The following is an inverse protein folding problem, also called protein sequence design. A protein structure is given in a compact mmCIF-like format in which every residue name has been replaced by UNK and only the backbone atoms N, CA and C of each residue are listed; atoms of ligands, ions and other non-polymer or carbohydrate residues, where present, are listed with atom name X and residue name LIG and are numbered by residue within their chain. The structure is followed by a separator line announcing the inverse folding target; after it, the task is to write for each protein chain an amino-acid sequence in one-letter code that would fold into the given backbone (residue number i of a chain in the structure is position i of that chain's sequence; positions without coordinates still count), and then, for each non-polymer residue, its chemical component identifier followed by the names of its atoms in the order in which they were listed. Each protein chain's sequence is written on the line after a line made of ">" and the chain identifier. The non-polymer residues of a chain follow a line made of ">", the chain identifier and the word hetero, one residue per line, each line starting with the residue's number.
data_IF_099180959690
#
_entry.id   IF_099180959690
#
_cell.length_a   1.000
_cell.length_b   1.000
_cell.length_c   1.000
_cell.angle_alpha   90.00
_cell.angle_beta   90.00
_cell.angle_gamma   90.00
#
_symmetry.space_group_name_H-M   'P 1'
#
loop_
_entity.id
_entity.type
_entity.pdbx_description
1 polymer ?
#
# COMPACT_ATOMS: atom_id res chain seq x y z
N UNK A 1 -16.12 13.98 -14.21
CA UNK A 1 -14.66 14.13 -13.64
C UNK A 1 -13.31 14.29 -14.76
N UNK A 2 -12.36 15.23 -13.97
CA UNK A 2 -11.24 15.65 -15.05
C UNK A 2 -10.43 14.18 -15.53
N UNK A 3 -10.12 14.58 -16.88
CA UNK A 3 -9.71 13.43 -16.88
C UNK A 3 -8.42 12.80 -16.49
N UNK A 4 -7.90 13.74 -15.61
CA UNK A 4 -6.69 13.67 -14.88
C UNK A 4 -6.96 11.84 -13.55
N UNK A 5 -8.30 12.94 -12.89
CA UNK A 5 -9.00 12.01 -11.99
C UNK A 5 -9.51 10.75 -12.02
N UNK A 6 -10.07 10.74 -13.64
CA UNK A 6 -10.37 9.68 -13.99
C UNK A 6 -9.36 8.26 -14.13
N UNK A 7 -8.59 8.47 -14.40
CA UNK A 7 -6.95 7.95 -15.29
C UNK A 7 -6.73 7.72 -13.37
N UNK A 8 -6.44 8.07 -12.81
CA UNK A 8 -6.23 7.63 -11.31
C UNK A 8 -6.82 6.49 -10.73
N UNK A 9 -8.04 6.90 -10.70
CA UNK A 9 -9.12 6.08 -10.14
C UNK A 9 -8.99 4.77 -11.21
N UNK A 10 -8.92 4.99 -12.47
CA UNK A 10 -8.69 3.39 -13.48
C UNK A 10 -7.65 2.53 -12.89
N UNK A 11 -6.95 3.14 -12.75
CA UNK A 11 -5.42 2.96 -11.97
C UNK A 11 -5.44 2.24 -10.83
N UNK A 12 -6.22 2.93 -9.68
CA UNK A 12 -6.45 2.32 -8.37
C UNK A 12 -7.32 1.20 -8.36
N UNK A 13 -8.42 0.89 -9.38
CA UNK A 13 -9.24 -0.09 -9.58
C UNK A 13 -8.47 -1.36 -9.90
N UNK A 14 -7.36 -0.71 -10.84
CA UNK A 14 -6.54 -2.12 -11.69
C UNK A 14 -5.71 -2.74 -10.30
N UNK A 15 -5.54 -1.94 -9.63
CA UNK A 15 -4.40 -2.05 -8.46
C UNK A 15 -4.92 -3.03 -7.53
N UNK A 16 -6.34 -2.56 -6.95
CA UNK A 16 -7.21 -3.26 -6.29
C UNK A 16 -7.95 -4.59 -6.61
N UNK A 17 -8.02 -4.63 -7.77
CA UNK A 17 -8.31 -5.69 -8.32
C UNK A 17 -7.15 -7.02 -8.56
N UNK A 18 -5.94 -7.01 -8.51
CA UNK A 18 -5.00 -7.15 -8.74
C UNK A 18 -4.94 -8.08 -6.71
N UNK A 19 -4.91 -6.97 -5.72
CA UNK A 19 -4.45 -7.26 -4.89
C UNK A 19 -5.80 -8.62 -4.17
N UNK A 20 -7.20 -7.93 -5.16
CA UNK A 20 -8.26 -9.11 -4.57
C UNK A 20 -7.93 -10.33 -5.30
N UNK A 21 -7.73 -10.16 -6.17
CA UNK A 21 -7.27 -11.67 -6.63
C UNK A 21 -6.30 -12.70 -6.18
N UNK A 22 -4.87 -11.64 -5.63
CA UNK A 22 -4.09 -12.52 -4.54
C UNK A 22 -4.79 -12.85 -3.60
N UNK A 23 -5.63 -12.03 -2.37
CA UNK A 23 -6.15 -12.73 -1.59
C UNK A 23 -6.90 -13.99 -1.80
N UNK A 24 -8.27 -13.68 -2.74
CA UNK A 24 -8.60 -15.18 -3.18
C UNK A 24 -7.80 -15.78 -3.60
N UNK A 25 -7.14 -16.30 -3.99
CA UNK A 25 -5.73 -17.17 -4.50
C UNK A 25 -5.22 -17.63 -2.92
N UNK A 26 -4.70 -17.21 -1.97
CA UNK A 26 -4.42 -17.27 -1.20
C UNK A 26 -5.36 -18.45 0.12
N UNK A 27 -6.63 -17.50 0.08
CA UNK A 27 -7.85 -18.19 0.45
C UNK A 27 -8.52 -19.65 -0.17
N UNK A 28 -8.13 -19.10 -0.90
CA UNK A 28 -8.35 -20.77 -1.55
C UNK A 28 -7.26 -22.01 -0.90
N UNK A 29 -6.01 -21.63 -1.36
CA UNK A 29 -4.50 -22.44 -1.43
C UNK A 29 -4.77 -22.64 0.57
N UNK A 30 -5.21 -22.04 1.36
CA UNK A 30 -5.21 -22.17 3.01
C UNK A 30 -6.38 -23.15 2.64
N UNK A 31 -7.54 -23.26 2.20
CA UNK A 31 -8.18 -24.44 2.47
C UNK A 31 -8.57 -25.86 2.33
N UNK A 32 -6.68 -25.77 1.78
CA UNK A 32 -6.50 -27.26 1.24
C UNK A 32 -5.42 -27.71 2.32
N UNK A 33 -4.96 -26.45 2.97
CA UNK A 33 -4.22 -26.84 4.16
C UNK A 33 -4.94 -27.70 5.69
N UNK A 34 -4.27 -28.63 6.17
CA UNK A 34 -4.16 -29.24 7.92
C UNK A 34 -4.11 -28.39 8.91
N UNK A 35 -5.07 -27.43 9.16
CA UNK A 35 -4.46 -26.51 10.21
C UNK A 35 -4.13 -26.92 11.43
N UNK A 36 -4.03 -27.92 11.47
CA UNK A 36 -3.88 -28.59 13.26
C UNK A 36 -1.75 -29.19 13.01
N UNK A 37 -1.48 -29.32 11.66
CA UNK A 37 -0.53 -29.70 11.67
C UNK A 37 0.81 -28.34 11.27
N UNK A 38 0.67 -27.72 12.53
CA UNK A 38 1.18 -26.06 11.80
C UNK A 38 2.61 -25.99 11.25
N UNK A 39 3.17 -27.09 11.74
CA UNK A 39 4.80 -27.13 10.49
C UNK A 39 4.38 -27.07 9.58
N UNK A 40 3.79 -28.34 8.84
CA UNK A 40 3.30 -28.63 7.50
C UNK A 40 2.42 -27.04 6.90
N UNK A 41 1.53 -27.08 7.52
CA UNK A 41 0.81 -25.61 7.14
C UNK A 41 2.12 -23.96 6.87
N UNK A 42 3.47 -24.14 7.84
CA UNK A 42 3.93 -23.20 7.28
C UNK A 42 4.68 -23.25 6.51
N UNK A 43 5.53 -24.40 6.14
CA UNK A 43 6.06 -25.14 4.91
C UNK A 43 5.39 -25.00 3.74
N UNK A 44 4.13 -25.51 3.66
CA UNK A 44 3.61 -25.02 2.25
C UNK A 44 3.47 -23.72 1.82
N UNK A 45 3.01 -22.90 3.16
CA UNK A 45 3.33 -21.22 3.01
C UNK A 45 4.31 -21.14 2.65
N UNK A 46 5.58 -21.10 3.04
CA UNK A 46 6.63 -20.97 2.40
C UNK A 46 7.04 -20.53 1.42
N UNK A 47 6.77 -21.92 0.37
CA UNK A 47 6.70 -22.34 -1.04
C UNK A 47 5.64 -21.56 -1.78
N UNK A 48 4.22 -21.40 -1.11
CA UNK A 48 3.78 -20.81 -2.30
C UNK A 48 3.28 -19.16 -1.94
N UNK A 49 3.42 -18.68 -0.92
CA UNK A 49 3.56 -17.20 -0.83
C UNK A 49 4.20 -16.22 -1.51
N UNK A 50 5.44 -16.69 -1.34
CA UNK A 50 6.38 -15.77 -2.18
C UNK A 50 5.90 -16.11 -3.23
N UNK A 51 5.85 -16.89 -4.22
CA UNK A 51 5.37 -17.33 -5.38
C UNK A 51 4.01 -16.16 -6.12
N UNK A 52 3.46 -16.81 -5.09
CA UNK A 52 1.40 -15.52 -5.33
C UNK A 52 1.78 -14.24 -5.71
N UNK A 53 3.10 -13.90 -4.55
CA UNK A 53 3.26 -12.41 -4.43
C UNK A 53 4.22 -11.69 -5.43
N UNK A 54 4.80 -12.46 -5.69
CA UNK A 54 5.34 -12.42 -7.07
C UNK A 54 4.68 -12.30 -8.35
N UNK A 55 4.04 -13.07 -8.61
CA UNK A 55 2.57 -12.71 -9.68
C UNK A 55 2.11 -11.98 -9.61
N UNK A 56 1.30 -11.41 -8.97
CA UNK A 56 0.52 -10.56 -8.87
C UNK A 56 1.22 -9.34 -8.53
N UNK A 57 2.40 -9.09 -8.08
CA UNK A 57 3.24 -7.76 -7.73
C UNK A 57 4.29 -7.57 -9.09
N UNK A 58 4.45 -8.58 -9.41
CA UNK A 58 4.82 -8.11 -11.10
C UNK A 58 3.55 -7.26 -11.56
N UNK A 59 2.77 -7.99 -11.96
CA UNK A 59 1.55 -7.30 -12.93
C UNK A 59 1.32 -5.90 -12.05
N UNK A 60 1.35 -5.63 -10.87
CA UNK A 60 0.81 -4.43 -10.09
C UNK A 60 2.40 -3.60 -10.75
N UNK A 61 3.21 -3.91 -10.81
CA UNK A 61 4.76 -3.14 -10.78
C UNK A 61 4.34 -2.41 -12.36
N UNK A 62 4.11 -3.41 -13.19
CA UNK A 62 4.30 -3.43 -14.63
C UNK A 62 2.30 -2.14 -14.99
N UNK A 63 1.78 -2.57 -14.51
CA UNK A 63 0.55 -1.27 -14.56
C UNK A 63 1.50 -0.19 -14.08
N UNK A 64 1.80 -0.13 -12.98
CA UNK A 64 2.39 1.36 -12.74
C UNK A 64 3.62 2.12 -13.54
N UNK A 65 4.18 1.18 -14.15
CA UNK A 65 5.99 1.63 -15.72
C UNK A 65 4.47 1.72 -16.19
N UNK A 66 3.48 1.47 -17.04
CA UNK A 66 2.70 1.91 -18.48
C UNK A 66 2.20 3.06 -17.78
N UNK A 67 1.52 2.97 -16.74
CA UNK A 67 0.97 4.72 -16.18
C UNK A 67 1.70 5.63 -16.15
N UNK A 68 3.23 5.13 -15.22
CA UNK A 68 3.76 6.78 -15.09
C UNK A 68 4.41 7.08 -16.87
N UNK A 69 4.62 6.30 -17.61
CA UNK A 69 5.33 6.54 -18.82
C UNK A 69 4.32 6.81 -19.46
N UNK A 70 2.95 7.02 -19.13
CA UNK A 70 1.84 7.74 -20.58
C UNK A 70 1.86 8.77 -19.58
N UNK A 71 1.80 9.45 -18.29
CA UNK A 71 1.37 10.58 -17.47
C UNK A 71 2.40 11.02 -17.78
N UNK A 72 3.88 10.88 -18.14
CA UNK A 72 5.32 11.67 -18.68
C UNK A 72 5.27 11.55 -19.98
N UNK A 73 5.02 11.11 -20.51
CA UNK A 73 4.39 11.39 -21.93
C UNK A 73 3.59 12.30 -22.47
N UNK A 74 2.47 12.58 -21.77
CA UNK A 74 1.03 13.77 -21.80
C UNK A 74 1.98 15.06 -21.15
N UNK A 75 2.63 14.60 -20.50
CA UNK A 75 3.15 16.03 -19.53
C UNK A 75 4.72 16.98 -20.40
N UNK A 76 4.42 16.28 -21.41
CA UNK A 76 5.97 16.39 -22.12
C UNK A 76 7.11 16.80 -21.67
N UNK A 77 7.48 15.53 -20.52
CA UNK A 77 8.30 16.08 -19.71
C UNK A 77 9.88 15.86 -20.88
N UNK A 78 10.69 16.37 -20.67
CA UNK A 78 12.65 16.25 -21.43
C UNK A 78 13.25 15.04 -20.85
N UNK A 79 13.68 14.74 -21.80
CA UNK A 79 15.04 13.45 -21.34
C UNK A 79 14.56 12.05 -21.69
N UNK A 80 15.19 11.25 -21.96
CA UNK A 80 15.12 9.77 -21.64
C UNK A 80 14.81 9.28 -20.27
N UNK A 81 13.96 8.54 -20.38
CA UNK A 81 13.47 8.06 -19.20
C UNK A 81 13.09 6.68 -18.70
N UNK A 82 13.28 5.25 -18.97
CA UNK A 82 12.41 4.40 -18.70
C UNK A 82 12.10 3.46 -17.19
N UNK A 83 10.83 3.42 -16.34
CA UNK A 83 10.74 3.30 -15.45
C UNK A 83 10.97 1.97 -15.37
N UNK A 84 11.23 1.46 -14.53
CA UNK A 84 11.50 -0.15 -13.78
C UNK A 84 10.26 -0.52 -12.86
N UNK A 85 9.67 -1.74 -12.84
CA UNK A 85 8.73 -2.55 -11.43
C UNK A 85 9.75 -2.19 -10.05
N UNK A 86 9.61 -1.56 -9.15
CA UNK A 86 10.05 -2.00 -7.78
C UNK A 86 10.42 -2.93 -7.63
N UNK A 87 11.29 -3.55 -6.87
CA UNK A 87 11.46 -4.76 -6.03
C UNK A 87 10.18 -4.75 -5.55
N UNK A 88 9.94 -6.74 -5.75
CA UNK A 88 9.30 -7.31 -4.54
C UNK A 88 9.72 -7.16 -3.16
N UNK A 89 9.22 -7.95 -2.04
CA UNK A 89 9.77 -8.20 -0.84
C UNK A 89 10.42 -9.10 -0.61
N UNK A 90 11.29 -9.04 -0.38
CA UNK A 90 12.72 -10.25 -0.09
C UNK A 90 11.67 -11.76 0.43
N UNK A 91 12.47 -12.77 -0.56
CA UNK A 91 11.65 -13.80 0.35
C UNK A 91 11.95 -14.22 1.69
N UNK A 92 13.09 -13.70 2.34
CA UNK A 92 13.53 -14.29 3.90
C UNK A 92 12.47 -13.10 4.43
N UNK A 93 12.04 -11.56 4.25
CA UNK A 93 10.86 -11.00 4.84
C UNK A 93 9.43 -11.55 4.43
N UNK A 94 9.11 -12.50 3.49
CA UNK A 94 7.96 -13.11 3.45
C UNK A 94 8.15 -14.17 4.29
N UNK A 95 8.89 -15.34 4.18
CA UNK A 95 8.82 -15.85 5.36
C UNK A 95 8.66 -15.71 6.73
N UNK A 96 9.34 -14.73 7.15
CA UNK A 96 9.54 -14.35 8.66
C UNK A 96 8.61 -13.54 8.90
N UNK A 97 7.29 -12.90 7.66
CA UNK A 97 6.21 -12.60 7.61
C UNK A 97 5.49 -13.65 8.29
N UNK A 98 5.12 -14.83 7.25
CA UNK A 98 4.60 -15.95 7.57
C UNK A 98 4.54 -16.74 9.09
N UNK A 99 5.91 -16.38 9.22
CA UNK A 99 6.04 -17.07 10.99
C UNK A 99 5.44 -16.70 11.76
N UNK A 100 5.26 -15.21 11.77
CA UNK A 100 4.67 -14.47 13.12
C UNK A 100 3.06 -14.52 12.25
N UNK A 101 2.50 -14.36 11.15
CA UNK A 101 1.11 -14.15 11.13
C UNK A 101 0.40 -15.70 11.46
N UNK A 102 1.35 -16.84 11.41
CA UNK A 102 0.82 -18.33 12.19
C UNK A 102 0.64 -18.16 13.71
N UNK A 103 1.07 -17.44 14.33
CA UNK A 103 1.29 -17.01 15.75
C UNK A 103 0.10 -17.89 16.47
N UNK A 104 -1.23 -16.62 15.64
CA UNK A 104 -2.78 -17.15 16.73
C UNK A 104 -2.87 -18.58 16.39
N UNK A 105 -2.90 -19.45 15.47
CA UNK A 105 -2.37 -20.80 14.85
C UNK A 105 -2.10 -21.86 15.29
N UNK A 106 -0.48 -21.26 15.92
CA UNK A 106 0.48 -21.75 17.08
C UNK A 106 -0.05 -22.02 18.17
N UNK A 107 -0.22 -20.79 19.04
CA UNK A 107 -0.49 -20.65 20.23
C UNK A 107 -2.06 -20.98 20.67
N UNK A 108 -3.10 -20.53 19.85
CA UNK A 108 -4.62 -20.59 20.24
C UNK A 108 -5.10 -21.43 19.25
N UNK A 109 -4.75 -22.05 18.72
CA UNK A 109 -5.73 -23.06 17.45
C UNK A 109 -6.31 -22.10 16.17
N UNK A 110 -6.38 -20.51 16.27
CA UNK A 110 -7.11 -19.36 15.47
C UNK A 110 -6.42 -19.26 14.12
N UNK A 111 -6.61 -19.84 13.50
CA UNK A 111 -6.71 -20.74 11.97
C UNK A 111 -7.57 -19.09 11.30
N UNK A 112 -8.65 -18.28 11.56
CA UNK A 112 -8.79 -17.27 11.13
C UNK A 112 -8.34 -16.07 11.08
N UNK A 113 -8.06 -16.54 12.58
CA UNK A 113 -6.82 -14.89 12.97
C UNK A 113 -5.57 -14.54 12.01
N UNK A 114 -4.97 -16.17 11.54
CA UNK A 114 -3.52 -16.26 11.38
C UNK A 114 -4.22 -16.00 9.63
N UNK A 115 -5.26 -16.52 9.05
CA UNK A 115 -5.42 -16.02 7.41
C UNK A 115 -5.57 -14.74 7.36
N UNK A 116 -6.96 -14.00 8.32
CA UNK A 116 -6.51 -12.58 7.77
C UNK A 116 -4.72 -11.83 7.80
N UNK A 117 -4.28 -12.28 8.91
CA UNK A 117 -3.15 -11.83 8.82
C UNK A 117 -2.49 -11.96 7.71
N UNK A 118 -2.29 -13.40 6.94
CA UNK A 118 -1.16 -13.24 5.93
C UNK A 118 -2.62 -12.66 4.72
N UNK A 119 -3.70 -12.42 4.41
CA UNK A 119 -4.47 -12.01 3.67
C UNK A 119 -3.79 -10.20 3.58
N UNK A 120 -4.34 -9.45 4.91
CA UNK A 120 -3.58 -8.36 4.83
C UNK A 120 -2.66 -8.19 4.29
N UNK A 121 -1.12 -8.87 4.71
CA UNK A 121 0.36 -8.53 4.35
C UNK A 121 0.26 -8.78 2.92
N UNK A 122 -0.26 -10.04 1.87
CA UNK A 122 -0.36 -10.16 0.77
C UNK A 122 -0.83 -9.07 -0.08
N UNK A 123 -2.16 -8.42 0.76
CA UNK A 123 -2.96 -7.38 -0.32
C UNK A 123 -1.74 -6.20 -0.09
N UNK A 124 -1.44 -5.96 1.13
CA UNK A 124 -0.61 -5.07 1.17
C UNK A 124 1.05 -4.51 -0.02
N UNK A 125 1.45 -6.23 -0.07
CA UNK A 125 2.56 -6.15 -0.65
C UNK A 125 2.57 -6.05 -1.88
N UNK A 126 0.78 -6.58 -2.29
CA UNK A 126 0.66 -6.52 -4.11
C UNK A 126 0.75 -5.29 -4.36
N UNK A 127 -0.24 -4.60 -3.27
CA UNK A 127 -0.96 -2.76 -3.54
C UNK A 127 0.46 -1.99 -3.58
N UNK A 128 1.46 -2.62 -2.65
CA UNK A 128 2.77 -1.40 -2.74
C UNK A 128 3.70 -2.12 -4.00
N UNK A 129 4.24 -2.79 -4.85
CA UNK A 129 4.67 -2.97 -5.68
C UNK A 129 4.24 -1.87 -6.22
N UNK A 130 3.08 -1.41 -6.76
CA UNK A 130 2.36 -0.48 -8.24
C UNK A 130 3.04 0.84 -7.87
N UNK A 131 2.87 0.85 -5.96
CA UNK A 131 2.91 2.32 -5.38
C UNK A 131 4.45 3.06 -5.47
N UNK A 132 5.38 1.64 -5.23
CA UNK A 132 6.30 1.68 -5.23
C UNK A 132 7.02 1.98 -6.25
N UNK A 133 6.83 1.39 -7.02
CA UNK A 133 7.31 1.90 -8.61
C UNK A 133 7.04 3.26 -9.41
N UNK A 134 5.77 3.73 -8.98
CA UNK A 134 5.89 5.03 -8.90
C UNK A 134 6.56 5.91 -8.39
N UNK A 135 6.67 5.98 -6.87
CA UNK A 135 7.97 6.50 -6.02
C UNK A 135 9.11 6.19 -6.69
N UNK A 136 9.58 4.91 -6.62
CA UNK A 136 10.88 4.93 -7.73
C UNK A 136 11.25 5.77 -8.73
N UNK A 137 10.40 5.50 -9.88
CA UNK A 137 10.01 6.30 -11.10
C UNK A 137 10.10 7.56 -10.85
N UNK A 138 9.33 8.45 -9.95
CA UNK A 138 9.53 9.79 -9.76
C UNK A 138 11.07 10.65 -9.15
N UNK A 139 11.23 9.83 -8.02
CA UNK A 139 12.86 10.03 -8.24
C UNK A 139 13.93 9.72 -8.78
N UNK A 140 13.71 8.70 -9.33
CA UNK A 140 15.03 8.68 -10.77
C UNK A 140 14.61 10.09 -12.36
N UNK A 141 13.84 10.13 -11.87
CA UNK A 141 13.67 10.76 -13.43
C UNK A 141 14.09 11.96 -13.47
N UNK A 142 14.97 12.27 -14.00
CA UNK A 142 15.72 13.30 -14.74
C UNK A 142 14.86 14.55 -14.86
N UNK A 143 13.55 14.40 -15.01
CA UNK A 143 12.53 15.85 -15.25
C UNK A 143 12.14 16.13 -13.83
N UNK A 144 13.18 15.70 -12.62
CA UNK A 144 12.38 16.56 -11.37
C UNK A 144 11.37 16.23 -10.83
N UNK A 145 10.51 15.36 -10.87
CA UNK A 145 9.41 14.62 -10.74
C UNK A 145 8.69 15.08 -9.01
N UNK A 146 7.91 15.95 -8.71
CA UNK A 146 7.26 15.73 -7.33
C UNK A 146 5.86 14.58 -7.28
N UNK A 147 5.82 14.27 -6.50
CA UNK A 147 4.48 13.72 -5.91
C UNK A 147 4.06 13.82 -4.68
N UNK A 148 2.14 13.38 -5.37
CA UNK A 148 1.45 13.59 -4.01
C UNK A 148 0.86 12.12 -3.72
N UNK A 149 0.26 12.61 -2.19
CA UNK A 149 -0.44 11.17 -2.18
C UNK A 149 -1.99 11.69 -2.51
N UNK A 150 -2.84 11.18 -3.13
CA UNK A 150 -3.85 11.25 -3.73
C UNK A 150 -4.89 10.14 -3.06
N UNK A 151 -5.92 10.68 -2.16
CA UNK A 151 -6.78 9.40 -2.25
C UNK A 151 -8.00 9.47 -3.31
N UNK A 152 -8.31 7.56 -3.22
CA UNK A 152 -9.25 7.41 -4.22
C UNK A 152 -10.69 6.58 -4.28
N UNK A 153 -11.18 6.39 -2.97
CA UNK A 153 -12.29 5.50 -2.88
C UNK A 153 -12.27 6.08 -1.64
N UNK A 154 -13.78 5.65 -0.54
CA UNK A 154 -14.33 6.04 0.20
C UNK A 154 -13.32 5.90 1.32
N UNK A 155 -12.42 5.40 2.06
CA UNK A 155 -11.92 5.05 2.34
C UNK A 155 -10.43 4.98 2.80
N UNK A 156 -9.78 6.37 3.30
CA UNK A 156 -8.42 6.27 3.43
C UNK A 156 -7.94 6.82 4.77
N UNK A 157 -7.34 5.87 5.06
CA UNK A 157 -6.76 5.86 6.99
C UNK A 157 -6.20 7.59 7.35
N UNK A 158 -6.03 7.90 8.52
CA UNK A 158 -5.43 9.00 9.12
C UNK A 158 -4.53 9.65 8.33
N UNK A 159 -3.33 8.52 8.66
CA UNK A 159 -1.72 8.54 8.33
C UNK A 159 -1.84 8.72 6.62
N UNK A 160 -2.51 8.30 5.68
CA UNK A 160 -2.51 8.84 3.89
C UNK A 160 -3.18 9.78 3.89
N UNK A 161 -4.11 10.30 4.75
CA UNK A 161 -4.91 11.21 4.54
C UNK A 161 -3.88 12.53 5.14
N UNK A 162 -2.87 12.32 6.36
CA UNK A 162 -2.14 13.40 6.93
C UNK A 162 -0.89 13.51 5.25
N UNK A 163 -0.40 12.39 5.09
CA UNK A 163 0.18 12.41 3.94
C UNK A 163 -0.20 13.44 2.43
N UNK A 164 -1.60 13.01 1.87
CA UNK A 164 -2.64 13.34 1.34
C UNK A 164 -2.77 15.04 1.57
N UNK A 165 -2.72 15.30 2.82
CA UNK A 165 -2.67 16.91 2.78
C UNK A 165 -1.17 17.91 2.69
N UNK A 166 -0.53 17.39 2.39
CA UNK A 166 0.93 17.67 2.11
C UNK A 166 0.95 18.42 0.17
N UNK A 167 0.27 17.60 -0.21
CA UNK A 167 0.15 17.94 -1.62
C UNK A 167 1.19 17.55 -2.33
N UNK A 168 2.17 18.12 -3.43
CA UNK A 168 2.80 17.75 -4.31
C UNK A 168 4.52 18.21 -4.05
N UNK A 169 4.85 17.85 -2.61
CA UNK A 169 5.88 18.26 -1.97
C UNK A 169 7.32 16.88 -2.41
N UNK A 170 6.77 15.61 -2.41
CA UNK A 170 7.74 14.50 -2.46
C UNK A 170 8.05 13.96 -3.85
N UNK A 171 9.65 14.30 -3.22
CA UNK A 171 10.74 13.86 -4.35
C UNK A 171 11.17 12.31 -4.57
N UNK A 172 11.18 11.80 -3.54
CA UNK A 172 11.31 10.41 -3.02
C UNK A 172 10.51 9.91 -1.83
N UNK A 173 10.07 8.28 -1.87
CA UNK A 173 9.30 8.19 -0.76
C UNK A 173 10.09 8.15 0.39
N UNK A 174 11.37 8.45 0.95
CA UNK A 174 12.05 9.10 1.81
C UNK A 174 11.43 10.30 2.31
N UNK A 175 11.26 11.13 1.49
CA UNK A 175 10.56 12.53 2.24
C UNK A 175 9.20 12.35 2.46
N UNK A 176 8.33 11.39 1.19
CA UNK A 176 6.87 11.12 2.11
C UNK A 176 6.68 10.57 3.09
N UNK A 177 7.85 10.21 3.86
CA UNK A 177 7.60 9.52 5.66
C UNK A 177 8.33 8.50 5.81
N UNK A 178 9.47 7.80 4.49
CA UNK A 178 9.72 6.68 4.74
C UNK A 178 9.59 5.20 5.51
N UNK A 179 8.26 5.48 5.19
CA UNK A 179 7.41 4.26 6.10
C UNK A 179 6.61 3.52 4.74
N UNK A 180 6.55 1.81 4.90
CA UNK A 180 6.09 1.23 4.02
C UNK A 180 4.87 0.94 4.63
N UNK A 181 4.71 1.82 5.52
CA UNK A 181 3.30 1.73 6.62
C UNK A 181 2.22 2.14 5.29
N UNK A 182 1.90 1.28 4.56
CA UNK A 182 0.41 0.80 4.30
C UNK A 182 -0.14 -0.06 4.79
N UNK A 183 -1.24 0.24 4.97
CA UNK A 183 -2.60 -0.72 5.61
C UNK A 183 -3.30 -1.40 4.86
N UNK A 184 -3.30 -2.51 4.47
CA UNK A 184 -3.84 -3.84 3.59
C UNK A 184 -4.69 -2.44 3.11
N UNK A 185 -6.14 -2.29 4.03
CA UNK A 185 -6.86 -0.99 3.41
C UNK A 185 -7.04 -0.03 2.71
N UNK A 186 -5.82 0.92 3.18
CA UNK A 186 -5.32 2.01 2.28
C UNK A 186 -5.97 1.99 1.25
N UNK A 187 -6.57 3.10 0.43
CA UNK A 187 -6.72 3.03 -1.00
C UNK A 187 -5.86 4.75 -1.70
N UNK A 188 -5.41 5.18 -1.11
CA UNK A 188 -4.23 6.28 -1.95
C UNK A 188 -3.36 5.56 -2.74
N UNK A 189 -3.12 6.62 -3.55
CA UNK A 189 -2.19 6.44 -5.10
C UNK A 189 -1.33 7.29 -4.88
N UNK A 190 0.12 7.31 -5.24
CA UNK A 190 0.69 8.12 -5.44
C UNK A 190 0.88 8.80 -6.62
N UNK A 191 0.90 9.51 -6.96
CA UNK A 191 0.19 10.67 -8.18
C UNK A 191 1.54 11.64 -8.69
N UNK A 192 2.16 11.25 -9.61
CA UNK A 192 3.56 11.70 -10.33
C UNK A 192 3.19 13.68 -10.73
N UNK A 193 4.05 14.30 -10.69
CA UNK A 193 3.66 15.93 -11.34
C UNK A 193 5.12 16.18 -11.80
N UNK A 194 5.10 16.65 -13.15
CA UNK A 194 5.96 17.12 -13.98
C UNK A 194 5.93 18.60 -14.03
N UNK A 195 5.23 19.09 -13.44
CA UNK A 195 4.71 21.01 -13.55
C UNK A 195 5.30 21.62 -12.51
N UNK A 196 5.63 22.67 -12.46
CA UNK A 196 5.94 24.10 -11.50
C UNK A 196 4.37 23.89 -10.74
N UNK A 197 3.19 23.87 -11.40
CA UNK A 197 2.23 23.87 -10.85
C UNK A 197 1.49 22.75 -10.77
N UNK A 198 1.11 21.83 -9.72
CA UNK A 198 0.52 20.41 -10.10
C UNK A 198 -0.74 20.72 -11.13
N UNK A 199 -1.11 19.56 -11.35
CA UNK A 199 -2.67 19.67 -11.80
C UNK A 199 -3.51 19.41 -11.34
N UNK A 200 -4.84 20.38 -11.06
CA UNK A 200 -5.87 20.27 -10.25
C UNK A 200 -6.79 19.29 -10.54
N UNK A 201 -6.58 17.99 -9.94
CA UNK A 201 -7.36 16.49 -9.75
C UNK A 201 -8.60 17.17 -8.54
N UNK A 202 -10.13 16.53 -9.66
CA UNK A 202 -10.80 17.00 -9.45
C UNK A 202 -11.22 16.36 -7.80
N UNK A 203 -12.19 16.45 -6.61
CA UNK A 203 -12.14 16.20 -5.35
C UNK A 203 -10.75 16.02 -4.49
N UNK A 204 -9.73 16.43 -5.08
CA UNK A 204 -8.14 16.73 -3.83
C UNK A 204 -7.53 18.15 -3.81
N UNK A 205 -8.16 18.48 -2.59
CA UNK A 205 -8.10 19.75 -2.25
C UNK A 205 -6.72 19.74 -1.12
N UNK A 206 -5.44 19.70 -1.30
CA UNK A 206 -4.20 19.33 -0.03
C UNK A 206 -5.02 20.21 1.15
N UNK A 207 -5.19 21.43 1.10
CA UNK A 207 -5.33 22.16 1.94
C UNK A 207 -6.90 21.94 2.59
N UNK A 208 -7.74 21.88 1.92
CA UNK A 208 -9.09 21.80 2.38
C UNK A 208 -8.97 19.62 3.37
N UNK A 209 -7.53 18.94 3.13
CA UNK A 209 -7.81 17.91 3.64
C UNK A 209 -6.93 18.22 4.73
N UNK A 210 -5.90 19.04 5.03
CA UNK A 210 -5.16 19.74 5.95
C UNK A 210 -6.28 20.12 7.23
N UNK A 211 -6.91 21.37 6.66
CA UNK A 211 -7.89 21.53 7.84
C UNK A 211 -8.92 20.93 8.39
N UNK A 212 -9.23 19.49 7.51
CA UNK A 212 -10.25 18.43 8.41
C UNK A 212 -9.09 17.37 9.23
N UNK A 213 -8.04 17.00 8.67
CA UNK A 213 -6.76 16.39 9.84
C UNK A 213 -7.00 17.08 10.56
N UNK A 214 -6.35 18.54 11.07
CA UNK A 214 -6.05 19.20 12.15
C UNK A 214 -7.55 19.59 12.90
N UNK A 215 -8.18 19.31 12.59
CA UNK A 215 -9.47 19.28 13.19
C UNK A 215 -9.68 17.52 13.99
N UNK A 216 -9.03 16.55 13.81
CA UNK A 216 -9.10 15.23 14.13
C UNK A 216 -10.57 14.35 13.52
N UNK A 217 -10.93 14.95 11.93
CA UNK A 217 -11.95 14.60 11.39
C UNK A 217 -11.42 12.54 11.07
N UNK A 218 -10.26 12.45 10.89
CA UNK A 218 -9.96 11.58 10.67
C UNK A 218 -9.40 10.33 11.69
N UNK A 219 -9.30 10.98 12.78
CA UNK A 219 -8.58 9.68 14.28
C UNK A 219 -9.30 8.41 14.44
N UNK A 220 -11.37 8.48 14.08
CA UNK A 220 -11.67 7.58 14.29
C UNK A 220 -11.20 6.02 13.49
N UNK A 221 -10.75 6.21 12.33
CA UNK A 221 -9.86 4.91 11.70
C UNK A 221 -9.41 4.27 11.99
N UNK A 222 -8.03 5.22 12.42
CA UNK A 222 -6.89 4.28 13.16
C UNK A 222 -7.06 3.41 14.81
N UNK A 223 -7.98 3.82 15.47
CA UNK A 223 -8.36 3.16 16.69
C UNK A 223 -9.02 1.51 16.06
N UNK A 224 -9.24 1.22 15.24
CA UNK A 224 -10.47 0.12 14.54
C UNK A 224 -9.61 -0.53 13.95
N UNK A 225 -8.28 -0.29 13.10
CA UNK A 225 -7.72 -1.33 12.93
C UNK A 225 -5.85 -1.72 12.95
N UNK A 226 -5.73 -1.50 14.00
CA UNK A 226 -4.17 -1.28 14.73
C UNK A 226 -4.84 -3.02 15.63
N UNK A 227 -5.83 -4.00 16.12
CA UNK A 227 -5.48 -4.63 16.72
C UNK A 227 -5.65 -4.26 18.57
N UNK A 228 -6.14 -3.92 18.67
CA UNK A 228 -5.70 -3.13 20.09
C UNK A 228 -4.31 -2.92 21.15
N UNK A 229 -3.53 -2.27 20.05
CA UNK A 229 -2.48 -2.02 21.05
C UNK A 229 -2.89 -0.32 21.97
N UNK A 230 -2.73 -0.54 22.65
CA UNK A 230 -3.27 0.59 23.41
C UNK A 230 -1.84 1.19 23.09
N UNK A 231 -2.18 3.05 23.30
CA UNK A 231 -1.06 3.74 23.65
C UNK A 231 0.12 3.88 24.77
N UNK A 232 0.95 4.20 24.85
CA UNK A 232 1.92 3.80 25.94
C UNK A 232 2.05 4.79 27.45
N UNK A 233 1.11 5.60 26.89
CA UNK A 233 0.39 6.56 28.07
C UNK A 233 -0.59 6.38 29.42
N UNK A 234 -1.08 4.93 28.68
CA UNK A 234 -2.39 4.19 30.11
C UNK A 234 -1.49 3.74 31.15
N UNK A 235 -0.36 3.51 31.31
CA UNK A 235 0.33 2.49 32.39
C UNK A 235 0.97 3.23 33.30
N UNK A 236 0.59 4.30 33.91
CA UNK A 236 0.45 4.71 34.99
C UNK A 236 -0.77 5.74 35.92
N UNK A 237 -1.33 5.16 36.38
CA UNK A 237 -1.98 5.04 37.38
C UNK A 237 -2.86 4.22 38.26
N UNK A 238 -2.38 2.95 38.53
CA UNK A 238 -3.24 2.45 39.55
C UNK A 238 -2.09 2.28 39.86
N UNK A 239 -1.79 2.13 41.70
CA UNK A 239 -0.79 1.80 42.27
C UNK A 239 -1.04 2.66 43.82
N UNK A 240 -1.87 2.78 44.47
CA UNK A 240 -1.86 2.93 45.99
C UNK A 240 -2.36 2.13 46.14
#
# INVERSE_FOLDING_TARGET
>A
MSRTRKEITQFAKAQKQCARLARRDLERFWKTLDTTDVVACREALEDFLPQLVQAYGNVGGQLAVEWYERLRRAAGARGDYTPKPAPLPRIEAVHARIRSALNPLASTGDAEASLEALSESTESWVKNSARQTVSDAAAKDPAKVSFARVPTGAVTCSFCMMLASRGWIYASEKSAGAFDRYHAHCDCQVVPSWASKPANIAGYDPEAIKKRYDAGEFEEDTRKRSGGRKTPTEKASDGR
#
